data_IF_259070563762
#
_entry.id   IF_259070563762
#
_cell.length_a   1.000
_cell.length_b   1.000
_cell.length_c   1.000
_cell.angle_alpha   90.00
_cell.angle_beta   90.00
_cell.angle_gamma   90.00
#
_symmetry.space_group_name_H-M   'P 1'
#
loop_
_entity.id
_entity.type
_entity.pdbx_description
1 polymer ?
#
# COMPACT_ATOMS: atom_id res chain seq x y z
N UNK A 1 -35.44 -9.13 -3.99
CA UNK A 1 -35.82 -8.17 -4.31
C UNK A 1 -35.59 -6.65 -3.67
N UNK A 2 -35.16 -6.49 -2.34
CA UNK A 2 -34.45 -6.08 -1.63
C UNK A 2 -32.88 -5.81 -2.24
N UNK A 3 -32.02 -6.87 -2.39
CA UNK A 3 -30.64 -6.93 -2.49
C UNK A 3 -30.58 -6.62 -4.36
N UNK A 4 -31.12 -6.26 -4.97
CA UNK A 4 -31.16 -5.58 -6.20
C UNK A 4 -31.56 -4.16 -6.12
N UNK A 5 -32.65 -3.55 -5.63
CA UNK A 5 -32.72 -2.07 -5.49
C UNK A 5 -31.39 -1.32 -4.55
N UNK A 6 -30.96 -2.08 -3.64
CA UNK A 6 -29.74 -1.56 -3.27
C UNK A 6 -27.91 -1.33 -4.20
N UNK A 7 -28.37 -2.50 -5.04
CA UNK A 7 -27.19 -3.03 -6.57
C UNK A 7 -27.37 -1.36 -7.10
N UNK A 8 -29.34 -1.17 -7.79
CA UNK A 8 -29.38 -0.24 -8.70
C UNK A 8 -29.10 1.34 -7.77
N UNK A 9 -29.24 1.20 -6.74
CA UNK A 9 -28.86 2.72 -5.94
C UNK A 9 -27.24 2.84 -6.13
N UNK A 10 -26.61 1.97 -5.80
CA UNK A 10 -25.25 1.95 -5.63
C UNK A 10 -24.66 2.40 -6.98
N UNK A 11 -24.67 1.56 -8.12
CA UNK A 11 -24.57 1.93 -9.14
C UNK A 11 -24.43 3.12 -9.87
N UNK A 12 -25.98 4.02 -9.83
CA UNK A 12 -26.31 5.05 -9.71
C UNK A 12 -25.40 5.83 -9.31
N UNK A 13 -25.26 5.83 -7.69
CA UNK A 13 -24.62 7.10 -6.99
C UNK A 13 -23.00 6.89 -7.05
N UNK A 14 -22.38 5.84 -7.78
CA UNK A 14 -21.49 5.47 -7.69
C UNK A 14 -20.65 6.22 -9.38
N UNK A 15 -21.70 6.28 -10.26
CA UNK A 15 -21.62 6.92 -11.22
C UNK A 15 -21.09 8.72 -11.04
N UNK A 16 -21.84 8.84 -10.27
CA UNK A 16 -21.79 10.73 -10.08
C UNK A 16 -20.81 10.67 -9.60
N UNK A 17 -20.10 9.70 -8.46
CA UNK A 17 -19.03 10.39 -7.55
C UNK A 17 -17.63 9.65 -8.86
N UNK A 18 -18.32 9.03 -9.76
CA UNK A 18 -16.86 8.86 -10.69
C UNK A 18 -16.79 9.82 -11.36
N UNK A 19 -18.12 10.44 -11.62
CA UNK A 19 -18.22 11.85 -12.64
C UNK A 19 -17.34 12.86 -11.94
N UNK A 20 -17.65 13.26 -10.87
CA UNK A 20 -16.54 14.38 -9.70
C UNK A 20 -15.32 14.07 -10.03
N UNK A 21 -15.04 12.78 -9.98
CA UNK A 21 -13.56 12.15 -9.79
C UNK A 21 -12.99 12.34 -11.36
N UNK A 22 -13.22 12.11 -12.03
CA UNK A 22 -12.65 12.82 -13.46
C UNK A 22 -12.75 14.02 -14.22
N UNK A 23 -13.81 15.14 -13.18
CA UNK A 23 -13.71 15.93 -13.50
C UNK A 23 -12.64 16.95 -12.58
N UNK A 24 -12.16 15.82 -11.70
CA UNK A 24 -11.10 16.61 -10.68
C UNK A 24 -9.78 16.21 -11.04
N UNK A 25 -10.02 15.18 -11.56
CA UNK A 25 -8.74 14.59 -11.91
C UNK A 25 -8.16 15.24 -13.40
N UNK A 26 -9.25 15.54 -14.42
CA UNK A 26 -8.55 16.45 -15.51
C UNK A 26 -8.51 17.70 -15.40
N UNK A 27 -8.88 18.30 -13.63
CA UNK A 27 -8.53 20.15 -13.31
C UNK A 27 -7.33 19.55 -13.19
N UNK A 28 -6.85 18.67 -12.41
CA UNK A 28 -5.34 18.34 -11.80
C UNK A 28 -4.33 18.07 -12.60
N UNK A 29 -4.56 17.57 -13.76
CA UNK A 29 -4.00 17.55 -14.68
C UNK A 29 -3.70 18.63 -15.68
N UNK A 30 -4.70 19.50 -15.74
CA UNK A 30 -4.20 20.41 -16.53
C UNK A 30 -4.20 21.77 -15.79
N UNK A 31 -4.54 22.28 -14.55
CA UNK A 31 -4.17 23.41 -13.78
C UNK A 31 -3.33 22.74 -12.67
N UNK A 32 -3.12 21.78 -12.10
CA UNK A 32 -2.33 21.47 -11.32
C UNK A 32 -2.78 21.50 -9.88
N UNK A 33 -2.38 21.20 -8.81
CA UNK A 33 -3.09 20.85 -7.52
C UNK A 33 -3.96 22.26 -7.03
N UNK A 34 -5.13 21.27 -6.89
CA UNK A 34 -6.21 21.84 -5.82
C UNK A 34 -6.93 21.14 -4.79
N UNK A 35 -6.54 21.88 -3.50
CA UNK A 35 -7.10 21.55 -2.48
C UNK A 35 -8.88 21.03 -1.88
N UNK A 36 -9.43 22.01 -3.07
CA UNK A 36 -11.02 22.10 -3.19
C UNK A 36 -11.19 20.60 -3.74
N UNK A 37 -10.08 20.35 -4.81
CA UNK A 37 -10.03 19.10 -5.28
C UNK A 37 -9.97 18.18 -5.06
N UNK A 38 -8.74 17.96 -4.48
CA UNK A 38 -8.32 16.81 -3.76
C UNK A 38 -9.22 16.26 -2.60
N UNK A 39 -9.71 17.47 -1.90
CA UNK A 39 -10.86 16.53 -1.16
C UNK A 39 -12.09 16.77 -1.59
N UNK A 40 -12.80 16.86 -2.89
CA UNK A 40 -13.97 16.45 -3.45
C UNK A 40 -13.67 14.92 -4.16
N UNK A 41 -12.44 15.04 -4.77
CA UNK A 41 -12.28 13.59 -4.88
C UNK A 41 -12.06 12.54 -4.14
N UNK A 42 -11.25 12.81 -2.58
CA UNK A 42 -10.76 11.94 -1.30
C UNK A 42 -12.34 11.14 -0.85
N UNK A 43 -13.36 12.59 -0.76
CA UNK A 43 -14.89 12.45 -0.40
C UNK A 43 -15.80 11.58 -1.66
N UNK A 44 -15.63 11.41 -2.62
CA UNK A 44 -16.13 10.92 -3.83
C UNK A 44 -15.62 9.00 -3.79
N UNK A 45 -14.64 9.29 -3.73
CA UNK A 45 -13.64 7.18 -3.04
C UNK A 45 -14.57 7.07 -2.29
N UNK A 46 -13.93 7.65 -1.06
CA UNK A 46 -14.47 7.35 0.26
C UNK A 46 -16.00 6.60 0.48
N UNK A 47 -16.82 7.60 -0.29
CA UNK A 47 -18.27 6.80 -0.19
C UNK A 47 -18.47 5.98 -1.62
N UNK A 48 -17.40 5.63 -2.46
CA UNK A 48 -17.67 4.56 -3.44
C UNK A 48 -17.20 3.42 -2.96
N UNK A 49 -15.89 3.18 -2.01
CA UNK A 49 -15.57 2.04 -1.27
C UNK A 49 -16.26 1.52 0.35
N UNK A 50 -17.04 2.92 0.49
CA UNK A 50 -17.79 2.67 1.63
C UNK A 50 -18.66 2.02 1.26
N UNK A 51 -19.58 2.10 0.05
CA UNK A 51 -21.00 1.46 -0.22
C UNK A 51 -20.49 0.25 -0.81
N UNK A 52 -19.48 0.08 -1.64
CA UNK A 52 -18.86 -1.35 -2.11
C UNK A 52 -18.67 -2.49 -0.72
N UNK A 53 -18.32 -1.71 -0.04
CA UNK A 53 -17.62 -2.38 1.14
C UNK A 53 -19.35 -3.39 1.96
N UNK A 54 -20.34 -2.65 2.35
CA UNK A 54 -21.29 -2.75 2.73
C UNK A 54 -22.34 -3.75 1.96
N UNK A 55 -22.31 -3.37 0.38
CA UNK A 55 -22.55 -3.91 -0.20
C UNK A 55 -22.30 -5.48 -0.61
N UNK A 56 -20.93 -5.45 -0.51
CA UNK A 56 -19.97 -6.39 -0.48
C UNK A 56 -18.87 -7.26 -2.16
N UNK A 57 -19.06 -5.63 -2.54
CA UNK A 57 -18.46 -5.70 -3.84
C UNK A 57 -16.55 -5.99 -3.63
N UNK A 58 -15.97 -7.26 -3.61
CA UNK A 58 -14.84 -6.80 -3.02
C UNK A 58 -14.15 -6.07 -3.53
N UNK A 59 -13.92 -6.16 -5.27
CA UNK A 59 -12.95 -5.57 -6.61
C UNK A 59 -12.68 -4.23 -6.33
N UNK A 60 -14.51 -3.41 -6.38
CA UNK A 60 -14.18 -1.99 -6.20
C UNK A 60 -13.86 -1.40 -4.73
N UNK A 61 -14.27 -2.33 -4.12
CA UNK A 61 -13.74 -1.94 -2.27
C UNK A 61 -12.42 -1.95 -1.83
N UNK A 62 -11.52 -3.01 -2.70
CA UNK A 62 -9.94 -3.19 -2.67
C UNK A 62 -9.24 -2.08 -3.55
N UNK A 63 -9.51 -1.59 -4.51
CA UNK A 63 -8.97 -0.87 -5.74
C UNK A 63 -9.73 0.49 -4.90
N UNK A 64 -10.98 0.62 -4.48
CA UNK A 64 -10.98 2.00 -3.79
C UNK A 64 -10.35 2.61 -2.56
N UNK A 65 -9.73 1.26 -1.42
CA UNK A 65 -9.05 1.13 -0.81
C UNK A 65 -7.13 2.25 -1.45
N UNK A 66 -6.89 1.41 -2.35
CA UNK A 66 -5.69 1.78 -2.81
C UNK A 66 -6.00 3.17 -3.17
N UNK A 67 -6.85 3.39 -4.18
CA UNK A 67 -6.60 5.19 -4.73
C UNK A 67 -7.24 6.34 -3.32
N UNK A 68 -7.90 5.95 -2.71
CA UNK A 68 -7.85 6.22 -1.60
C UNK A 68 -6.51 6.53 -0.55
N UNK A 69 -5.72 5.87 -0.06
CA UNK A 69 -4.51 6.29 0.14
C UNK A 69 -3.54 6.94 -0.92
N UNK A 70 -4.07 6.63 -1.75
CA UNK A 70 -2.98 7.77 -3.35
C UNK A 70 -3.42 9.36 -2.90
N UNK A 71 -4.63 9.46 -2.98
CA UNK A 71 -5.30 10.51 -2.81
C UNK A 71 -5.03 11.17 -1.17
N UNK A 72 -4.63 10.56 -0.24
CA UNK A 72 -4.47 11.28 0.71
C UNK A 72 -2.98 11.21 0.84
N UNK A 73 -1.82 10.51 -0.02
CA UNK A 73 -0.73 10.87 0.11
C UNK A 73 -0.51 12.41 -0.53
N UNK A 74 -1.14 12.29 -1.96
CA UNK A 74 -1.21 13.47 -2.91
C UNK A 74 -1.68 14.33 -2.21
N UNK A 75 -2.52 14.55 -1.40
CA UNK A 75 -3.39 15.71 -0.14
C UNK A 75 -2.42 16.02 0.41
N UNK A 76 -1.55 15.21 0.99
CA UNK A 76 -0.31 15.77 2.22
C UNK A 76 0.81 16.69 2.07
N UNK A 77 1.11 15.80 0.48
CA UNK A 77 2.15 16.80 -0.19
C UNK A 77 1.88 17.75 -0.48
N UNK A 78 0.21 18.14 -1.13
CA UNK A 78 0.36 19.87 -1.32
C UNK A 78 1.03 20.19 -2.92
N UNK A 79 1.40 19.10 -3.35
CA UNK A 79 2.45 19.08 -4.77
C UNK A 79 1.21 19.16 -5.97
N UNK A 80 1.68 19.10 -6.97
CA UNK A 80 1.23 18.55 -8.31
C UNK A 80 1.15 17.18 -8.48
N UNK A 81 0.11 16.01 -8.57
CA UNK A 81 0.17 14.97 -8.76
C UNK A 81 1.28 14.09 -9.76
N UNK A 82 2.41 13.50 -9.77
CA UNK A 82 3.27 13.39 -10.75
C UNK A 82 2.72 12.48 -11.76
N UNK A 83 2.92 12.06 -13.09
CA UNK A 83 2.06 11.74 -14.42
C UNK A 83 2.10 10.07 -13.89
N UNK A 84 2.89 9.52 -13.45
CA UNK A 84 2.61 8.34 -12.84
C UNK A 84 1.45 7.87 -11.97
N UNK A 85 1.21 8.83 -10.84
CA UNK A 85 -0.13 8.57 -10.21
C UNK A 85 -1.03 9.18 -11.05
N UNK A 86 -1.23 10.11 -11.56
CA UNK A 86 -2.53 10.08 -12.89
C UNK A 86 -2.53 9.28 -13.51
N UNK A 87 -2.03 8.97 -14.28
CA UNK A 87 -2.35 7.66 -14.84
C UNK A 87 -2.54 6.35 -14.36
N UNK A 88 -2.15 6.15 -12.79
CA UNK A 88 -2.57 5.19 -11.88
C UNK A 88 -4.19 5.11 -11.48
N UNK A 89 -4.69 6.73 -11.32
CA UNK A 89 -5.92 7.37 -10.61
C UNK A 89 -6.48 6.92 -12.51
N UNK A 90 -6.91 7.84 -13.12
CA UNK A 90 -7.52 7.69 -14.37
C UNK A 90 -7.67 5.84 -14.70
N UNK A 91 -6.55 5.06 -14.57
CA UNK A 91 -6.63 3.88 -14.86
C UNK A 91 -7.56 2.63 -13.81
N UNK A 92 -7.82 3.56 -12.55
CA UNK A 92 -8.38 3.25 -11.53
C UNK A 92 -10.10 3.22 -11.84
N UNK A 93 -10.01 4.97 -12.55
CA UNK A 93 -11.35 4.92 -12.37
C UNK A 93 -12.25 4.03 -13.22
N UNK A 94 -11.23 3.96 -14.48
CA UNK A 94 -11.89 3.30 -15.71
C UNK A 94 -12.04 1.90 -15.49
N UNK A 95 -11.54 1.21 -14.31
CA UNK A 95 -11.57 0.08 -13.72
C UNK A 95 -13.26 -0.10 -13.18
N UNK A 96 -13.29 0.56 -12.16
CA UNK A 96 -14.41 1.48 -11.55
C UNK A 96 -15.78 1.19 -12.05
N UNK A 97 -15.55 2.04 -13.32
CA UNK A 97 -16.70 1.90 -14.36
C UNK A 97 -16.91 1.12 -15.03
N UNK A 98 -15.87 0.28 -15.86
CA UNK A 98 -16.48 -1.57 -16.29
C UNK A 98 -16.93 -2.30 -15.21
N UNK A 99 -16.04 -2.10 -13.74
CA UNK A 99 -17.11 -3.05 -12.98
C UNK A 99 -18.44 -2.91 -12.48
N UNK A 100 -19.11 -1.36 -12.98
CA UNK A 100 -20.37 -0.84 -12.60
C UNK A 100 -21.32 -1.32 -13.98
N UNK A 101 -20.70 -1.58 -15.20
CA UNK A 101 -21.21 -1.79 -16.35
C UNK A 101 -21.88 -3.60 -16.06
N UNK A 102 -19.98 -4.04 -15.73
CA UNK A 102 -20.21 -5.67 -15.42
C UNK A 102 -21.84 -6.13 -14.19
N UNK A 103 -21.62 -4.65 -13.34
CA UNK A 103 -22.76 -5.01 -12.18
C UNK A 103 -24.49 -4.89 -12.82
N UNK A 104 -24.25 -3.99 -13.58
CA UNK A 104 -25.77 -3.69 -14.76
C UNK A 104 -25.93 -4.82 -15.59
N UNK A 105 -25.35 -5.14 -16.26
CA UNK A 105 -25.75 -6.04 -16.69
C UNK A 105 -25.77 -7.62 -16.65
N UNK A 106 -24.79 -7.91 -15.92
CA UNK A 106 -25.06 -9.60 -15.51
C UNK A 106 -25.23 -9.73 -13.87
N UNK A 107 -24.55 -8.27 -12.48
CA UNK A 107 -25.09 -8.69 -11.62
C UNK A 107 -24.04 -9.20 -10.57
N UNK A 108 -23.02 -9.32 -11.41
CA UNK A 108 -21.59 -9.50 -10.84
C UNK A 108 -20.48 -8.99 -11.93
N UNK A 109 -19.34 -8.98 -11.16
CA UNK A 109 -18.55 -8.35 -11.64
C UNK A 109 -17.18 -9.29 -11.65
N UNK A 110 -16.16 -9.86 -12.59
CA UNK A 110 -15.09 -10.79 -12.38
C UNK A 110 -13.49 -10.07 -12.63
N UNK A 111 -13.71 -8.62 -12.67
CA UNK A 111 -12.54 -7.49 -13.35
C UNK A 111 -11.43 -8.38 -12.27
N UNK A 112 -9.94 -8.42 -12.33
CA UNK A 112 -9.10 -8.32 -11.06
C UNK A 112 -8.17 -7.22 -11.30
N UNK A 113 -8.52 -6.28 -10.46
CA UNK A 113 -8.07 -5.24 -9.81
C UNK A 113 -6.45 -4.97 -9.56
N UNK A 114 -6.03 -6.27 -9.06
CA UNK A 114 -4.70 -7.10 -8.47
C UNK A 114 -3.33 -5.88 -9.10
N UNK A 115 -3.37 -6.24 -10.05
CA UNK A 115 -1.88 -5.26 -11.18
C UNK A 115 -2.41 -4.17 -10.37
N UNK A 116 -3.56 -3.28 -10.78
CA UNK A 116 -3.53 -1.96 -10.20
C UNK A 116 -3.16 -1.77 -8.99
N UNK A 117 -4.29 -2.04 -7.98
CA UNK A 117 -3.71 -1.96 -6.53
C UNK A 117 -2.26 -2.44 -6.33
N UNK A 118 -1.23 -2.99 -6.93
CA UNK A 118 0.03 -3.61 -6.73
C UNK A 118 0.91 -2.09 -7.46
N UNK A 119 0.39 -1.57 -8.88
CA UNK A 119 1.02 -0.32 -8.97
C UNK A 119 1.05 0.59 -8.61
N UNK A 120 -0.24 0.68 -7.56
CA UNK A 120 -0.31 1.65 -6.58
C UNK A 120 0.29 1.62 -5.28
N UNK A 121 0.19 0.84 -4.75
CA UNK A 121 0.97 0.57 -3.75
C UNK A 121 2.48 0.54 -3.77
N UNK A 122 3.62 0.08 -5.10
CA UNK A 122 4.65 0.28 -5.33
C UNK A 122 4.77 1.35 -5.79
N UNK A 123 4.18 2.65 -6.57
CA UNK A 123 4.11 4.08 -6.54
C UNK A 123 4.40 4.80 -4.93
N UNK A 124 3.37 4.27 -3.85
CA UNK A 124 3.72 4.72 -2.65
C UNK A 124 4.87 4.47 -1.92
N UNK A 125 5.21 3.45 -2.29
CA UNK A 125 6.74 2.69 -1.22
C UNK A 125 7.55 3.20 -2.29
N UNK A 126 7.52 3.40 -3.43
CA UNK A 126 8.51 3.84 -4.42
C UNK A 126 8.76 5.61 -4.16
N UNK A 127 8.77 6.24 -3.23
CA UNK A 127 9.13 7.52 -3.19
C UNK A 127 10.38 7.56 -3.07
N UNK A 128 11.70 7.20 -3.57
CA UNK A 128 13.12 8.26 -3.40
C UNK A 128 12.87 9.74 -3.35
N UNK A 129 13.27 10.46 -2.58
CA UNK A 129 13.30 12.00 -2.78
C UNK A 129 13.50 12.01 -3.95
N UNK A 130 12.94 13.51 -4.55
CA UNK A 130 13.20 13.95 -6.24
C UNK A 130 14.28 14.66 -5.70
N UNK A 131 16.18 13.87 -5.38
CA UNK A 131 17.21 14.22 -6.07
C UNK A 131 17.57 13.89 -7.51
N UNK A 132 17.20 15.31 -8.58
CA UNK A 132 17.38 14.75 -9.71
C UNK A 132 19.28 14.33 -9.78
N UNK A 133 19.54 13.34 -10.54
CA UNK A 133 20.80 12.72 -11.02
C UNK A 133 21.68 13.53 -11.20
N UNK A 134 22.29 14.51 -10.38
CA UNK A 134 23.89 14.62 -10.45
C UNK A 134 24.60 13.58 -10.12
N UNK A 135 25.18 12.88 -11.17
CA UNK A 135 26.27 12.08 -11.10
C UNK A 135 27.51 12.54 -9.97
N UNK A 136 27.38 11.70 -8.76
CA UNK A 136 28.36 12.43 -8.16
C UNK A 136 29.53 11.42 -8.49
N UNK A 137 30.90 11.93 -8.77
CA UNK A 137 32.31 11.53 -8.79
C UNK A 137 32.04 10.56 -7.32
N UNK A 138 33.00 9.94 -7.47
CA UNK A 138 33.85 8.80 -6.58
C UNK A 138 34.51 9.47 -5.22
N UNK A 139 33.55 9.67 -3.95
CA UNK A 139 34.30 9.05 -2.70
C UNK A 139 33.12 9.36 -1.80
N UNK A 140 33.26 8.27 -0.86
CA UNK A 140 32.95 8.37 0.90
C UNK A 140 31.25 7.77 0.81
N UNK A 141 31.45 6.45 1.37
CA UNK A 141 30.94 6.03 2.23
C UNK A 141 29.72 6.66 3.17
N UNK A 142 28.54 5.82 2.71
CA UNK A 142 27.50 4.68 4.05
C UNK A 142 26.52 4.39 3.33
N UNK A 143 26.85 3.27 3.26
CA UNK A 143 25.65 2.49 3.19
C UNK A 143 25.66 1.16 4.26
N UNK A 144 24.17 1.74 4.63
CA UNK A 144 24.23 0.26 5.78
C UNK A 144 23.73 -0.55 5.23
N UNK A 145 24.61 -1.58 4.87
CA UNK A 145 24.27 -2.75 4.70
C UNK A 145 24.27 -3.52 5.84
N UNK A 146 23.47 -4.14 5.90
CA UNK A 146 23.56 -4.87 7.56
C UNK A 146 24.58 -5.95 7.93
N UNK A 147 25.50 -5.77 7.79
CA UNK A 147 26.59 -6.95 8.08
C UNK A 147 26.61 -7.51 9.44
N UNK A 148 25.93 -8.96 8.87
CA UNK A 148 25.60 -10.00 10.01
C UNK A 148 27.31 -10.77 10.34
N UNK A 149 27.19 -10.80 11.43
CA UNK A 149 29.10 -11.72 11.68
C UNK A 149 28.50 -12.71 11.69
N UNK A 150 29.74 -13.59 11.12
CA UNK A 150 29.92 -14.82 10.62
C UNK A 150 29.14 -15.76 11.61
N UNK A 151 29.79 -15.42 12.86
CA UNK A 151 28.72 -15.98 14.34
C UNK A 151 27.06 -16.23 14.11
N UNK A 152 26.51 -15.07 14.09
CA UNK A 152 24.90 -14.93 13.60
C UNK A 152 24.86 -15.54 12.46
N UNK A 153 25.78 -15.44 11.51
CA UNK A 153 25.13 -15.87 10.16
C UNK A 153 24.80 -17.75 10.38
N UNK A 154 25.76 -18.66 11.11
CA UNK A 154 25.90 -19.89 11.41
C UNK A 154 24.65 -20.55 12.54
N UNK A 155 24.21 -19.35 13.45
CA UNK A 155 23.08 -19.56 14.09
C UNK A 155 21.72 -19.46 13.30
N UNK A 156 21.97 -18.63 12.25
CA UNK A 156 20.60 -18.36 11.85
C UNK A 156 20.65 -19.25 11.13
N UNK A 157 21.91 -19.82 10.31
CA UNK A 157 21.49 -21.44 9.54
C UNK A 157 21.04 -22.74 10.42
N UNK A 158 21.56 -22.58 11.92
CA UNK A 158 21.53 -23.57 12.92
C UNK A 158 19.96 -23.57 13.06
N UNK A 159 18.85 -22.48 12.61
CA UNK A 159 17.92 -22.61 13.52
C UNK A 159 17.17 -23.10 12.46
N UNK A 160 17.21 -23.30 10.78
CA UNK A 160 16.46 -23.20 9.34
C UNK A 160 16.33 -24.63 9.86
N UNK A 161 14.87 -24.82 9.15
CA UNK A 161 14.77 -26.15 9.34
C UNK A 161 14.92 -26.40 7.63
N UNK A 162 14.42 -27.79 7.17
CA UNK A 162 14.73 -28.58 5.73
C UNK A 162 13.73 -27.83 4.90
N UNK A 163 14.67 -26.87 3.62
CA UNK A 163 13.69 -26.04 2.91
C UNK A 163 13.62 -24.54 3.12
N UNK A 164 13.59 -24.25 4.56
CA UNK A 164 13.19 -23.11 5.28
C UNK A 164 14.80 -21.89 4.39
N UNK A 165 14.57 -20.53 4.23
CA UNK A 165 15.60 -20.24 3.43
C UNK A 165 15.14 -18.44 4.71
N UNK A 166 16.19 -18.06 4.96
CA UNK A 166 16.06 -16.82 5.76
C UNK A 166 16.13 -15.56 5.23
N UNK A 167 14.95 -14.96 5.70
CA UNK A 167 14.61 -13.53 4.94
C UNK A 167 14.72 -12.67 6.43
N UNK A 168 14.99 -11.67 5.67
CA UNK A 168 15.76 -10.53 6.71
C UNK A 168 14.76 -9.44 5.87
N UNK A 169 13.98 -9.15 7.27
CA UNK A 169 12.86 -7.61 7.13
C UNK A 169 13.36 -6.86 8.38
N UNK A 170 13.54 -5.64 7.21
CA UNK A 170 13.84 -4.03 7.93
C UNK A 170 12.70 -3.28 8.19
N UNK A 171 11.44 -3.22 9.24
CA UNK A 171 10.79 -2.24 9.16
C UNK A 171 11.20 -0.92 9.83
N UNK A 172 11.36 0.06 8.95
CA UNK A 172 11.43 1.50 9.19
C UNK A 172 10.22 2.25 9.62
N UNK A 173 10.17 2.79 11.00
CA UNK A 173 9.17 3.78 12.23
C UNK A 173 9.30 5.16 10.76
N UNK A 174 8.06 5.58 10.55
CA UNK A 174 8.13 7.04 10.35
C UNK A 174 8.16 8.27 11.59
N UNK A 175 8.49 9.17 11.10
CA UNK A 175 9.10 10.29 12.24
C UNK A 175 7.92 10.34 13.24
N UNK A 176 8.27 10.56 14.55
CA UNK A 176 6.82 11.07 15.33
C UNK A 176 6.30 9.61 15.86
N UNK A 177 6.23 8.90 15.29
CA UNK A 177 5.52 7.60 16.13
C UNK A 177 5.69 7.37 17.31
N UNK A 178 4.59 7.13 18.76
CA UNK A 178 4.54 6.81 19.30
C UNK A 178 4.32 5.37 19.71
N UNK A 179 4.58 4.93 20.82
CA UNK A 179 4.34 3.45 21.64
C UNK A 179 4.75 2.55 20.15
N UNK A 180 6.08 2.33 19.85
CA UNK A 180 6.34 1.46 18.97
C UNK A 180 6.51 -0.04 19.20
N UNK A 181 7.32 -0.08 20.36
CA UNK A 181 6.65 -1.53 21.33
C UNK A 181 5.86 -2.71 20.70
N UNK A 182 4.33 -1.89 20.84
CA UNK A 182 3.56 -2.25 21.05
C UNK A 182 2.89 -2.43 19.60
N UNK A 183 3.76 -2.02 18.51
CA UNK A 183 3.02 -2.05 17.39
C UNK A 183 4.42 -2.92 16.70
N UNK A 184 5.65 -3.15 16.87
CA UNK A 184 6.61 -3.76 16.87
C UNK A 184 6.12 -5.38 17.25
N UNK A 185 5.34 -5.50 18.51
CA UNK A 185 4.67 -6.64 19.05
C UNK A 185 3.91 -7.48 17.64
N UNK A 186 2.93 -6.42 17.10
CA UNK A 186 1.96 -6.33 15.95
C UNK A 186 2.31 -6.94 15.00
N UNK A 187 3.51 -6.76 14.75
CA UNK A 187 3.89 -7.01 13.65
C UNK A 187 4.66 -8.53 13.62
N UNK A 188 5.94 -8.70 14.85
CA UNK A 188 6.26 -9.79 15.01
C UNK A 188 5.23 -11.24 14.92
N UNK A 189 3.77 -10.82 15.79
CA UNK A 189 2.87 -11.34 15.29
C UNK A 189 2.17 -12.24 14.43
N UNK A 190 2.23 -10.95 13.25
CA UNK A 190 2.09 -11.18 11.88
C UNK A 190 2.58 -11.88 11.20
N UNK A 191 3.93 -11.85 11.12
CA UNK A 191 4.69 -12.61 10.71
C UNK A 191 5.36 -13.76 11.07
N UNK A 192 5.07 -14.15 12.31
CA UNK A 192 5.12 -15.09 13.10
C UNK A 192 3.93 -16.40 12.35
N UNK A 193 3.00 -15.94 11.44
CA UNK A 193 2.10 -16.87 11.07
C UNK A 193 2.37 -17.45 9.83
N UNK A 194 3.71 -16.66 9.27
CA UNK A 194 4.03 -17.41 7.78
C UNK A 194 5.62 -18.10 8.00
N UNK A 195 6.05 -17.69 9.30
CA UNK A 195 7.67 -18.80 9.62
C UNK A 195 7.99 -18.49 10.89
N UNK A 196 9.03 -19.24 10.99
CA UNK A 196 9.43 -19.33 12.38
C UNK A 196 10.57 -18.14 12.81
N UNK A 197 10.18 -17.09 13.68
CA UNK A 197 10.65 -15.91 13.79
C UNK A 197 12.34 -16.61 14.55
N UNK A 198 13.69 -16.41 13.77
CA UNK A 198 15.23 -16.55 14.18
C UNK A 198 15.47 -15.11 15.30
N UNK A 199 15.52 -14.53 14.82
CA UNK A 199 16.30 -13.14 14.97
C UNK A 199 15.38 -11.86 15.55
N UNK A 200 15.65 -10.96 16.01
CA UNK A 200 14.98 -9.90 16.48
C UNK A 200 16.52 -8.49 16.54
N UNK A 201 16.67 -7.37 15.88
CA UNK A 201 17.30 -6.62 16.47
C UNK A 201 16.51 -5.06 16.17
N UNK A 202 16.15 -4.09 17.24
CA UNK A 202 16.27 -4.68 18.66
C UNK A 202 15.34 -5.45 19.08
N UNK A 203 15.61 -6.04 20.18
CA UNK A 203 14.36 -7.10 20.83
C UNK A 203 12.97 -6.85 21.11
N UNK A 204 12.21 -7.56 21.00
CA UNK A 204 10.75 -6.74 20.44
C UNK A 204 10.52 -5.86 21.95
N UNK A 205 10.91 -6.37 22.62
CA UNK A 205 10.50 -5.48 24.28
C UNK A 205 11.70 -4.82 24.55
N UNK A 206 12.53 -4.57 24.31
CA UNK A 206 13.80 -3.35 24.23
C UNK A 206 13.12 -2.11 22.68
N UNK A 207 12.41 -2.42 22.42
CA UNK A 207 12.08 -1.11 21.08
C UNK A 207 11.56 -0.10 21.84
N UNK A 208 12.08 0.99 22.08
CA UNK A 208 12.23 2.41 22.33
C UNK A 208 10.98 3.00 21.17
N UNK A 209 10.54 4.41 21.57
CA UNK A 209 10.38 5.72 20.69
C UNK A 209 11.46 6.19 19.73
N UNK A 210 12.67 6.10 20.01
CA UNK A 210 13.78 6.53 19.61
C UNK A 210 14.20 5.19 18.77
N UNK A 211 13.91 4.17 18.45
CA UNK A 211 14.23 3.55 17.45
C UNK A 211 14.02 4.21 16.43
N UNK A 212 14.35 3.41 15.01
CA UNK A 212 13.92 4.29 13.58
C UNK A 212 13.99 3.08 12.89
N UNK A 213 14.31 1.58 13.47
CA UNK A 213 14.09 0.80 12.49
C UNK A 213 13.91 -0.96 13.12
N UNK A 214 13.70 -1.54 12.81
CA UNK A 214 13.20 -3.19 13.69
C UNK A 214 13.80 -3.72 12.27
N UNK A 215 14.67 -4.58 12.90
CA UNK A 215 15.35 -6.10 11.93
C UNK A 215 14.48 -7.13 12.24
N UNK A 216 13.78 -7.74 11.65
CA UNK A 216 13.55 -9.61 11.93
C UNK A 216 14.53 -10.23 10.94
N UNK A 217 14.63 -11.06 11.92
CA UNK A 217 14.64 -12.23 10.53
C UNK A 217 13.42 -13.69 10.59
N UNK A 218 12.88 -14.06 9.24
CA UNK A 218 12.36 -15.21 9.59
C UNK A 218 13.13 -16.13 8.45
N UNK A 219 12.60 -17.47 9.19
CA UNK A 219 12.82 -18.61 8.68
C UNK A 219 11.12 -19.18 7.86
N UNK A 220 11.63 -19.12 6.73
CA UNK A 220 9.93 -19.00 6.05
C UNK A 220 10.43 -20.28 4.50
N UNK A 221 9.63 -20.91 3.87
CA UNK A 221 9.61 -21.50 2.90
C UNK A 221 8.89 -20.66 1.84
N UNK A 222 8.15 -19.62 2.12
CA UNK A 222 7.13 -19.05 1.29
C UNK A 222 8.49 -17.62 0.56
N UNK A 223 8.07 -17.25 -0.39
CA UNK A 223 8.96 -16.45 -1.07
C UNK A 223 9.16 -15.22 -0.52
N UNK A 224 9.88 -13.90 -1.10
CA UNK A 224 9.87 -12.92 -0.32
C UNK A 224 8.89 -12.01 -0.52
N UNK A 225 8.19 -12.39 -1.66
CA UNK A 225 6.68 -11.51 -2.10
C UNK A 225 5.38 -11.90 -1.28
N UNK A 226 5.55 -13.70 -0.57
CA UNK A 226 4.78 -14.17 0.01
C UNK A 226 4.76 -13.48 1.33
N UNK A 227 6.24 -12.38 1.67
CA UNK A 227 6.13 -12.26 3.14
C UNK A 227 5.73 -10.86 3.28
N UNK A 228 6.28 -10.07 2.11
CA UNK A 228 5.56 -8.89 1.88
C UNK A 228 4.07 -8.81 1.81
N UNK A 229 3.48 -9.84 1.63
CA UNK A 229 2.03 -9.61 1.02
C UNK A 229 0.92 -9.97 2.33
N UNK A 230 2.04 -10.04 3.50
CA UNK A 230 0.84 -10.70 5.19
C UNK A 230 0.82 -9.95 5.76
#
# INVERSE_FOLDING_TARGET
MESSKYLEVFIEESRDNLQTLNSVLLELEQEGFSEDGMNAAFRAMHTIKGTAGVIGIEPIQQLGHAMEDLFDDLRDKKEMPPRHAMELLFAGVDAIESMLDDLEEVGETKLSVSEIVKSIMFLMESEPSSDVISLPDATDQSSDTLTLEPEQLNEIRALLSEGERPIAITITWKGGLKFKEGRAFQVVRALSSLGSLLATSPDTEEVSDSDNELLLILGATATNDDVLCA
#
